data_IF_068167022910
#
_entry.id   IF_068167022910
#
_cell.length_a   1.000
_cell.length_b   1.000
_cell.length_c   1.000
_cell.angle_alpha   90.00
_cell.angle_beta   90.00
_cell.angle_gamma   90.00
#
_symmetry.space_group_name_H-M   'P 1'
#
loop_
_entity.id
_entity.type
_entity.pdbx_description
1 polymer ?
#
# COMPACT_ATOMS: atom_id res chain seq x y z
N UNK A 1 -28.94 -17.12 14.45
CA UNK A 1 -29.64 -16.35 14.32
C UNK A 1 -28.75 -15.92 13.12
N UNK A 2 -29.28 -15.84 11.86
CA UNK A 2 -28.21 -15.78 10.69
C UNK A 2 -27.36 -14.51 10.87
N UNK A 3 -26.17 -14.67 11.12
CA UNK A 3 -25.34 -13.60 10.72
C UNK A 3 -24.83 -13.27 9.38
N UNK A 4 -25.72 -12.26 8.78
CA UNK A 4 -24.78 -11.97 7.88
C UNK A 4 -23.76 -11.43 7.67
N UNK A 5 -23.12 -12.32 6.83
CA UNK A 5 -21.21 -11.48 6.38
C UNK A 5 -21.63 -9.67 6.49
N UNK A 6 -21.25 -8.83 7.47
CA UNK A 6 -20.78 -8.02 7.12
C UNK A 6 -19.94 -7.25 5.95
N UNK A 7 -20.26 -7.10 4.76
CA UNK A 7 -19.15 -6.58 3.92
C UNK A 7 -18.01 -5.50 4.30
N UNK A 8 -16.73 -5.30 3.74
CA UNK A 8 -16.05 -4.24 4.28
C UNK A 8 -16.80 -2.91 4.43
N UNK A 9 -16.24 -2.41 5.49
CA UNK A 9 -17.00 -1.56 6.17
C UNK A 9 -16.29 -0.23 5.08
N UNK A 10 -16.96 0.43 4.43
CA UNK A 10 -16.48 2.06 3.31
C UNK A 10 -16.96 2.71 3.54
N UNK A 11 -17.94 2.63 4.79
CA UNK A 11 -18.74 4.12 5.16
C UNK A 11 -17.52 5.52 5.90
N UNK A 12 -16.27 5.31 5.41
CA UNK A 12 -14.73 6.14 5.84
C UNK A 12 -14.14 6.57 5.31
N UNK A 13 -14.39 5.57 3.69
CA UNK A 13 -13.65 6.24 2.43
C UNK A 13 -14.56 7.53 2.18
N UNK A 14 -13.50 8.52 1.60
CA UNK A 14 -13.91 9.61 0.72
C UNK A 14 -13.17 9.22 -0.49
N UNK A 15 -14.42 9.60 -1.55
CA UNK A 15 -13.90 9.10 -2.86
C UNK A 15 -14.26 10.18 -3.71
N UNK A 16 -13.33 10.79 -4.30
CA UNK A 16 -13.66 11.86 -5.32
C UNK A 16 -13.30 11.47 -6.86
N UNK A 17 -14.63 11.79 -7.22
CA UNK A 17 -13.99 11.90 -8.89
C UNK A 17 -13.80 13.04 -9.57
N UNK A 18 -12.43 13.38 -9.93
CA UNK A 18 -11.73 14.20 -10.66
C UNK A 18 -12.55 14.39 -12.53
N UNK A 19 -12.97 15.78 -12.43
CA UNK A 19 -13.51 15.69 -13.61
C UNK A 19 -15.09 15.43 -13.70
N UNK A 20 -15.38 15.07 -12.94
CA UNK A 20 -16.72 14.78 -13.11
C UNK A 20 -17.88 15.83 -12.94
N UNK A 21 -18.62 16.04 -13.53
CA UNK A 21 -20.02 16.94 -12.96
C UNK A 21 -20.67 16.68 -12.04
N UNK A 22 -21.01 15.01 -12.01
CA UNK A 22 -22.19 14.54 -10.83
C UNK A 22 -21.37 13.95 -9.72
N UNK A 23 -21.64 13.42 -8.70
CA UNK A 23 -21.76 12.91 -7.44
C UNK A 23 -22.43 11.58 -7.74
N UNK A 24 -21.90 9.99 -8.01
CA UNK A 24 -22.28 8.95 -8.01
C UNK A 24 -21.82 8.04 -7.00
N UNK A 25 -22.61 6.69 -6.96
CA UNK A 25 -21.71 5.70 -6.41
C UNK A 25 -21.88 4.47 -6.95
N UNK A 26 -21.20 3.51 -6.66
CA UNK A 26 -21.25 2.04 -6.98
C UNK A 26 -21.82 1.23 -5.76
N UNK A 27 -21.49 -0.18 -5.85
CA UNK A 27 -21.97 -1.15 -4.63
C UNK A 27 -20.96 -0.81 -3.63
N UNK A 28 -20.06 -0.38 -3.18
CA UNK A 28 -19.11 -0.01 -2.43
C UNK A 28 -18.52 1.69 -2.10
N UNK A 29 -18.74 2.19 -2.77
CA UNK A 29 -18.32 3.89 -2.46
C UNK A 29 -19.30 5.03 -3.34
N UNK A 30 -19.36 5.91 -2.66
CA UNK A 30 -19.92 7.27 -2.88
C UNK A 30 -18.68 8.11 -3.48
N UNK A 31 -18.62 7.88 -4.82
CA UNK A 31 -17.95 9.34 -5.49
C UNK A 31 -18.47 9.99 -5.93
N UNK A 32 -17.34 11.41 -5.03
CA UNK A 32 -18.10 12.89 -5.18
C UNK A 32 -17.72 13.64 -6.18
N UNK A 33 -17.87 14.25 -7.16
CA UNK A 33 -17.43 15.44 -7.95
C UNK A 33 -16.55 16.49 -7.54
N UNK A 34 -15.47 16.99 -7.86
CA UNK A 34 -14.27 17.54 -7.64
C UNK A 34 -14.51 18.70 -6.87
N UNK A 35 -16.07 19.51 -7.94
CA UNK A 35 -16.28 20.96 -7.55
C UNK A 35 -15.64 21.19 -6.27
N UNK A 36 -15.97 20.93 -5.32
CA UNK A 36 -15.61 21.56 -3.69
C UNK A 36 -14.17 21.36 -3.13
N UNK A 37 -13.28 20.98 -3.98
CA UNK A 37 -11.99 20.27 -4.08
C UNK A 37 -10.76 20.90 -4.54
N UNK A 38 -11.26 21.34 -5.45
CA UNK A 38 -10.07 22.22 -6.81
C UNK A 38 -10.68 23.48 -7.44
N UNK A 39 -10.31 24.51 -7.60
CA UNK A 39 -10.91 25.64 -8.54
C UNK A 39 -9.96 26.10 -9.61
N UNK A 40 -9.30 25.19 -9.75
CA UNK A 40 -8.10 25.39 -11.28
C UNK A 40 -8.28 24.49 -11.67
N UNK A 41 -7.50 24.72 -12.94
CA UNK A 41 -7.94 23.38 -14.42
C UNK A 41 -9.42 23.01 -15.04
N UNK A 42 -9.68 22.25 -15.45
CA UNK A 42 -10.56 22.18 -16.57
C UNK A 42 -10.86 20.62 -16.93
N UNK A 43 -12.03 20.11 -16.36
CA UNK A 43 -12.40 18.91 -16.74
C UNK A 43 -12.49 18.10 -18.34
N UNK A 44 -12.43 17.17 -18.26
CA UNK A 44 -12.26 16.15 -19.70
C UNK A 44 -12.90 14.67 -19.34
N UNK A 45 -13.08 14.67 -20.60
CA UNK A 45 -13.67 13.32 -20.66
C UNK A 45 -12.06 12.43 -21.22
N UNK A 46 -12.17 11.27 -20.93
CA UNK A 46 -11.26 10.19 -21.37
C UNK A 46 -11.31 10.10 -23.24
N UNK A 47 -10.73 9.88 -23.65
CA UNK A 47 -10.60 9.29 -24.94
C UNK A 47 -11.32 7.91 -25.15
N UNK A 48 -10.94 7.13 -24.11
CA UNK A 48 -11.23 5.34 -24.04
C UNK A 48 -12.05 5.13 -23.20
N UNK A 49 -12.94 4.85 -22.76
CA UNK A 49 -13.74 4.43 -21.51
C UNK A 49 -13.09 3.13 -20.67
N UNK A 50 -13.40 3.32 -19.45
CA UNK A 50 -12.56 1.90 -18.79
C UNK A 50 -13.93 1.49 -18.29
N UNK A 51 -13.51 0.32 -17.46
CA UNK A 51 -14.67 -0.33 -16.89
C UNK A 51 -14.87 0.34 -15.15
N UNK A 52 -13.85 0.83 -15.34
CA UNK A 52 -14.14 1.81 -14.18
C UNK A 52 -14.40 3.49 -14.05
N UNK A 53 -14.93 3.81 -13.67
CA UNK A 53 -15.90 4.96 -13.84
C UNK A 53 -15.36 5.82 -13.14
N UNK A 54 -14.46 5.76 -12.27
CA UNK A 54 -13.67 7.05 -11.66
C UNK A 54 -12.41 6.93 -12.79
N UNK A 55 -12.43 6.38 -13.18
CA UNK A 55 -11.20 7.02 -14.69
C UNK A 55 -11.90 7.76 -15.92
N UNK A 56 -13.24 7.52 -15.83
CA UNK A 56 -13.48 8.32 -17.66
C UNK A 56 -13.62 9.56 -17.79
N UNK A 57 -13.14 10.25 -16.15
CA UNK A 57 -13.56 11.63 -15.99
C UNK A 57 -11.57 12.34 -15.84
N UNK A 58 -11.17 13.34 -15.89
CA UNK A 58 -10.51 14.05 -15.40
C UNK A 58 -10.65 15.49 -14.69
N UNK A 59 -9.43 16.06 -14.21
CA UNK A 59 -9.51 17.22 -14.60
C UNK A 59 -7.75 17.49 -14.94
N UNK A 60 -7.97 18.28 -15.71
CA UNK A 60 -6.16 18.65 -16.58
C UNK A 60 -5.66 20.08 -15.63
N UNK A 61 -4.67 20.42 -15.76
CA UNK A 61 -3.44 21.65 -15.03
C UNK A 61 -2.83 22.16 -16.28
N UNK A 62 -3.58 22.84 -17.14
CA UNK A 62 -2.37 23.19 -18.34
C UNK A 62 -1.64 24.44 -17.80
N UNK A 63 -1.70 25.29 -16.76
CA UNK A 63 -1.17 26.57 -16.28
C UNK A 63 -0.16 26.06 -15.68
N UNK A 64 0.16 24.84 -14.91
CA UNK A 64 1.51 24.43 -14.53
C UNK A 64 1.38 24.99 -13.44
N UNK A 65 0.97 25.57 -12.79
CA UNK A 65 1.42 26.17 -11.52
C UNK A 65 1.18 25.65 -10.29
N UNK A 66 2.25 26.26 -9.44
CA UNK A 66 1.95 25.37 -8.02
C UNK A 66 0.63 25.67 -6.96
N UNK A 67 -0.14 25.92 -7.93
CA UNK A 67 -1.32 26.49 -7.20
C UNK A 67 -2.05 25.38 -7.70
N UNK A 68 -2.18 24.51 -8.66
CA UNK A 68 -2.97 23.38 -9.16
C UNK A 68 -2.96 21.79 -8.19
N UNK A 69 -4.17 22.81 -7.20
CA UNK A 69 -3.86 21.48 -6.02
C UNK A 69 -6.02 21.65 -5.53
N UNK A 70 -5.71 20.03 -4.79
CA UNK A 70 -6.42 19.99 -4.74
C UNK A 70 -6.98 19.70 -2.82
N UNK A 71 -7.63 20.53 -2.01
CA UNK A 71 -7.79 20.74 -0.66
C UNK A 71 -8.56 19.45 -0.19
N UNK A 72 -8.23 18.50 0.02
CA UNK A 72 -8.80 17.28 0.56
C UNK A 72 -9.61 17.29 2.11
N UNK A 73 -10.64 17.71 2.51
CA UNK A 73 -10.72 17.30 3.89
C UNK A 73 -10.44 16.35 4.71
N UNK A 74 -9.85 16.23 6.22
CA UNK A 74 -9.47 15.20 7.06
C UNK A 74 -10.22 15.55 8.16
N UNK A 75 -10.64 14.25 8.96
CA UNK A 75 -10.57 14.51 9.97
C UNK A 75 -9.68 14.44 10.93
N UNK A 76 -9.69 15.62 11.59
CA UNK A 76 -8.46 16.16 12.76
C UNK A 76 -8.08 14.81 13.97
N UNK A 77 -9.29 13.93 14.34
CA UNK A 77 -8.63 13.09 15.28
C UNK A 77 -8.28 11.76 14.48
N UNK A 78 -8.18 11.95 13.38
CA UNK A 78 -7.21 10.83 12.46
C UNK A 78 -5.77 11.02 12.32
N UNK A 79 -5.53 9.88 12.97
CA UNK A 79 -3.65 10.08 13.09
C UNK A 79 -3.14 9.75 11.74
N UNK A 80 -3.66 9.27 10.35
CA UNK A 80 -2.63 8.86 9.52
C UNK A 80 -4.00 8.46 8.59
N UNK A 81 -3.49 8.62 7.62
CA UNK A 81 -4.35 8.55 6.14
C UNK A 81 -3.83 7.57 5.53
N UNK A 82 -4.47 6.49 4.59
CA UNK A 82 -4.66 6.05 3.39
C UNK A 82 -4.84 7.30 2.11
N UNK A 83 -3.92 7.51 1.57
CA UNK A 83 -4.42 8.41 0.21
C UNK A 83 -3.53 7.75 -0.86
N UNK A 84 -4.97 7.43 -1.85
CA UNK A 84 -5.02 6.88 -3.29
C UNK A 84 -4.97 7.76 -4.55
N UNK A 85 -4.23 8.38 -5.21
CA UNK A 85 -4.58 8.61 -6.30
C UNK A 85 -4.56 8.33 -7.66
N UNK A 86 -5.71 8.44 -8.52
CA UNK A 86 -5.64 7.65 -9.85
C UNK A 86 -5.54 8.66 -10.91
N UNK A 87 -4.45 7.59 -11.79
CA UNK A 87 -4.07 8.48 -13.10
C UNK A 87 -4.29 7.58 -14.19
N UNK A 88 -5.58 8.01 -15.21
CA UNK A 88 -5.31 7.08 -17.06
C UNK A 88 -5.55 8.26 -17.52
N UNK A 89 -4.21 8.32 -18.79
CA UNK A 89 -3.92 9.42 -19.91
C UNK A 89 -5.28 9.45 -20.66
N UNK A 90 -5.96 8.06 -21.26
CA UNK A 90 -7.07 7.79 -22.04
C UNK A 90 -7.20 8.33 -23.41
N UNK A 91 -5.58 9.14 -23.93
CA UNK A 91 -5.81 10.28 -24.55
C UNK A 91 -6.53 11.45 -25.10
N UNK A 92 -6.67 11.80 -23.91
CA UNK A 92 -8.01 12.60 -23.53
C UNK A 92 -8.00 14.46 -24.30
N UNK A 93 -6.36 14.17 -25.06
CA UNK A 93 -6.16 15.45 -25.69
C UNK A 93 -5.89 15.08 -26.85
N UNK A 94 -6.00 13.65 -27.16
CA UNK A 94 -5.90 13.47 -28.43
C UNK A 94 -4.52 13.66 -28.95
N UNK A 95 -3.41 14.03 -28.28
CA UNK A 95 -2.55 13.85 -28.96
C UNK A 95 -1.28 13.22 -28.67
N UNK A 96 -1.94 12.10 -28.40
CA UNK A 96 -1.32 10.39 -28.22
C UNK A 96 0.15 10.66 -27.45
N UNK A 97 0.51 11.19 -26.32
CA UNK A 97 1.74 11.99 -25.86
C UNK A 97 1.32 12.15 -24.22
N UNK A 98 1.66 10.87 -23.54
CA UNK A 98 1.13 10.64 -22.24
C UNK A 98 2.29 11.57 -21.31
N UNK A 99 1.46 12.25 -20.97
CA UNK A 99 2.00 13.71 -19.65
C UNK A 99 3.06 13.07 -18.49
N UNK A 100 4.22 13.55 -18.50
CA UNK A 100 5.22 13.03 -17.08
C UNK A 100 5.05 14.42 -16.20
N UNK A 101 4.93 14.45 -14.56
CA UNK A 101 4.88 15.30 -13.84
C UNK A 101 4.93 15.27 -12.84
N UNK A 102 4.88 15.75 -11.57
CA UNK A 102 5.66 15.75 -10.34
C UNK A 102 4.36 16.13 -9.28
N UNK A 103 3.89 14.88 -8.20
CA UNK A 103 2.99 14.94 -7.59
C UNK A 103 3.23 15.11 -6.58
N UNK A 104 2.71 16.23 -5.52
CA UNK A 104 3.22 16.68 -4.09
C UNK A 104 2.00 16.10 -3.21
N UNK A 105 2.11 16.48 -1.99
CA UNK A 105 1.68 16.07 -1.14
C UNK A 105 1.87 17.68 0.54
N UNK A 106 1.14 18.59 0.51
CA UNK A 106 1.65 19.29 1.83
C UNK A 106 3.16 19.95 1.32
N UNK A 107 2.90 20.40 0.10
CA UNK A 107 4.48 21.04 -0.32
C UNK A 107 5.62 20.25 -0.14
N UNK A 108 5.21 18.57 0.11
CA UNK A 108 6.49 17.84 -0.50
C UNK A 108 5.96 16.73 -1.61
N UNK A 109 7.18 17.07 -2.35
CA UNK A 109 6.98 16.35 -3.56
C UNK A 109 6.88 14.85 -3.41
N UNK A 110 5.97 14.01 -3.57
CA UNK A 110 5.43 12.70 -3.19
C UNK A 110 6.23 11.32 -4.37
N UNK A 111 6.03 11.82 -5.60
CA UNK A 111 7.11 11.05 -6.45
C UNK A 111 6.75 11.74 -7.82
N UNK A 112 7.24 11.18 -8.82
CA UNK A 112 7.02 11.54 -10.30
C UNK A 112 5.74 10.67 -10.87
N UNK A 113 5.15 11.28 -11.80
CA UNK A 113 4.08 10.59 -12.57
C UNK A 113 4.24 10.39 -14.09
N UNK A 114 4.75 9.18 -14.63
CA UNK A 114 4.63 9.18 -15.72
C UNK A 114 3.86 7.97 -16.13
N UNK A 115 2.50 8.90 -17.15
CA UNK A 115 1.77 7.70 -17.59
C UNK A 115 2.21 7.03 -18.40
N UNK A 116 3.29 7.26 -18.97
CA UNK A 116 3.62 6.13 -20.19
C UNK A 116 3.92 4.51 -19.30
N UNK A 117 4.09 4.50 -18.40
CA UNK A 117 4.99 3.47 -18.09
C UNK A 117 3.79 2.18 -17.65
N UNK A 118 2.66 2.98 -17.56
CA UNK A 118 1.67 1.67 -17.12
C UNK A 118 1.10 1.01 -18.48
N UNK A 119 1.71 0.70 -19.95
CA UNK A 119 1.13 0.45 -20.65
C UNK A 119 -0.10 0.97 -21.32
N UNK A 120 -0.46 1.84 -20.88
CA UNK A 120 -1.59 2.84 -21.51
C UNK A 120 -2.64 2.47 -20.28
N UNK A 121 -2.80 1.81 -19.45
CA UNK A 121 -3.81 0.89 -18.60
C UNK A 121 -3.96 2.12 -17.41
N UNK A 122 -5.34 2.26 -16.72
CA UNK A 122 -5.26 2.83 -15.19
C UNK A 122 -4.46 2.71 -14.07
N UNK A 123 -3.64 3.21 -13.44
CA UNK A 123 -2.46 3.21 -12.02
C UNK A 123 -2.86 3.79 -11.10
N UNK A 124 -2.74 3.41 -10.04
CA UNK A 124 -2.57 4.21 -8.53
C UNK A 124 -1.49 4.64 -7.94
N UNK A 125 -1.53 5.47 -7.41
CA UNK A 125 -0.27 5.77 -6.15
C UNK A 125 -0.97 5.83 -5.26
N UNK A 126 0.01 5.24 -3.94
CA UNK A 126 -1.04 5.20 -2.77
C UNK A 126 0.54 5.50 -2.00
N UNK A 127 -0.06 6.15 -0.79
CA UNK A 127 1.06 6.54 0.48
C UNK A 127 -0.11 6.20 1.34
N UNK A 128 0.52 5.93 2.57
CA UNK A 128 0.46 6.29 4.27
C UNK A 128 0.80 7.70 4.53
N UNK A 129 0.15 8.98 4.69
CA UNK A 129 0.37 10.09 5.23
C UNK A 129 -0.06 10.27 6.49
N UNK A 130 0.66 10.78 7.39
CA UNK A 130 0.90 11.21 8.85
C UNK A 130 -0.24 12.92 9.21
N UNK A 131 -1.36 12.35 9.56
CA UNK A 131 -2.19 13.78 10.21
C UNK A 131 -1.31 14.57 11.35
N UNK A 132 -1.17 15.47 10.86
CA UNK A 132 -0.34 16.89 11.63
C UNK A 132 -1.24 17.40 12.43
N UNK A 133 -2.12 17.75 12.28
CA UNK A 133 -3.81 18.27 13.45
C UNK A 133 -4.18 19.21 12.00
N UNK A 134 -3.97 18.70 10.40
CA UNK A 134 -4.39 20.12 9.43
C UNK A 134 -5.46 19.76 9.40
N UNK A 135 -6.76 20.31 9.20
CA UNK A 135 -7.95 20.15 8.01
C UNK A 135 -7.88 19.92 6.98
N UNK A 136 -7.26 20.09 5.94
CA UNK A 136 -6.85 19.33 4.87
C UNK A 136 -5.58 18.72 4.40
N UNK A 137 -5.65 17.88 3.35
CA UNK A 137 -4.54 17.71 2.80
C UNK A 137 -4.49 18.68 1.15
N UNK A 138 -3.46 19.07 1.32
CA UNK A 138 -3.10 20.08 -0.48
C UNK A 138 -1.97 19.11 -1.07
N UNK A 139 -2.99 18.34 -2.13
CA UNK A 139 -2.68 17.57 -3.41
C UNK A 139 -2.10 18.03 -4.79
N UNK A 140 -0.89 18.51 -4.92
CA UNK A 140 -0.79 19.42 -5.90
C UNK A 140 0.04 18.29 -7.30
N UNK A 141 -0.58 18.90 -8.29
CA UNK A 141 -0.06 18.60 -9.46
C UNK A 141 1.33 19.81 -10.14
N UNK A 142 2.67 19.58 -10.43
CA UNK A 142 3.27 20.14 -10.44
C UNK A 142 3.84 20.08 -12.64
N UNK A 143 3.70 20.86 -12.75
CA UNK A 143 4.48 20.45 -14.49
C UNK A 143 5.91 20.36 -14.45
N UNK A 144 6.28 19.52 -14.91
CA UNK A 144 7.60 19.71 -15.12
C UNK A 144 8.20 20.07 -16.82
N UNK A 145 9.44 20.09 -16.55
CA UNK A 145 10.07 21.01 -18.36
C UNK A 145 9.52 20.08 -19.16
N UNK A 146 8.83 20.01 -20.25
CA UNK A 146 8.04 19.30 -21.42
C UNK A 146 8.02 17.94 -20.95
N UNK A 147 7.40 17.50 -19.68
CA UNK A 147 6.58 16.62 -19.09
C UNK A 147 5.02 16.69 -19.94
N UNK A 148 4.62 17.72 -20.34
CA UNK A 148 3.06 17.85 -21.23
C UNK A 148 2.27 18.27 -19.55
N UNK A 149 0.68 18.24 -19.63
CA UNK A 149 -0.53 18.82 -18.95
C UNK A 149 -0.47 17.81 -18.16
N UNK A 150 -0.47 18.06 -16.57
CA UNK A 150 -0.80 17.54 -15.74
C UNK A 150 -2.15 17.08 -15.40
N UNK A 151 -2.38 15.46 -15.06
CA UNK A 151 -3.96 15.38 -14.61
C UNK A 151 -4.41 14.46 -13.51
N UNK A 152 -5.51 14.59 -12.87
CA UNK A 152 -6.03 13.56 -12.13
C UNK A 152 -7.11 13.12 -12.52
N UNK A 153 -7.33 11.71 -12.27
CA UNK A 153 -8.78 10.96 -12.33
C UNK A 153 -9.80 10.69 -11.26
N UNK A 154 -9.04 10.58 -9.96
CA UNK A 154 -9.44 10.13 -8.84
C UNK A 154 -8.41 10.73 -7.46
N UNK A 155 -8.88 10.35 -6.62
CA UNK A 155 -8.67 10.72 -5.03
C UNK A 155 -9.63 10.11 -4.43
N UNK A 156 -9.07 9.24 -3.39
CA UNK A 156 -9.28 8.22 -2.44
C UNK A 156 -8.70 8.45 -1.00
N UNK A 157 -9.48 9.10 -0.08
CA UNK A 157 -8.58 9.03 1.18
C UNK A 157 -9.50 8.44 2.50
N UNK A 158 -8.86 7.64 3.45
CA UNK A 158 -9.69 6.87 4.31
C UNK A 158 -8.47 6.87 5.80
N UNK A 159 -9.68 7.81 6.67
CA UNK A 159 -8.97 7.81 7.98
C UNK A 159 -8.86 6.86 8.52
N UNK A 160 -7.74 6.71 9.43
CA UNK A 160 -6.75 5.52 9.96
C UNK A 160 -7.79 5.73 11.98
N UNK A 161 -8.25 5.43 11.90
CA UNK A 161 -8.45 5.35 13.44
C UNK A 161 -7.28 5.12 14.73
N UNK A 162 -7.54 5.36 15.90
CA UNK A 162 -6.83 4.98 17.15
C UNK A 162 -7.11 3.61 17.28
N UNK A 163 -6.82 2.80 16.47
CA UNK A 163 -6.78 1.44 16.45
C UNK A 163 -5.06 1.26 17.18
N UNK A 164 -4.46 -0.17 17.92
CA UNK A 164 -3.41 0.38 18.17
C UNK A 164 -2.06 0.43 17.05
N UNK A 165 -2.39 -0.51 15.86
CA UNK A 165 -1.31 0.14 14.53
C UNK A 165 -2.20 0.35 13.33
N UNK A 166 -3.84 -0.32 13.22
CA UNK A 166 -4.59 0.21 11.83
C UNK A 166 -3.94 -0.41 10.89
N UNK A 167 -3.91 -1.40 10.58
CA UNK A 167 -2.87 -2.04 9.61
C UNK A 167 -4.23 -2.64 8.52
N UNK A 168 -4.72 -2.13 7.10
CA UNK A 168 -5.38 -2.58 6.09
C UNK A 168 -4.87 -3.85 5.04
N UNK A 169 -5.23 -5.01 5.68
CA UNK A 169 -4.85 -6.58 4.89
C UNK A 169 -5.65 -6.29 3.96
N UNK A 170 -5.16 -6.65 2.86
CA UNK A 170 -5.38 -7.21 1.23
C UNK A 170 -4.87 -8.88 1.16
N UNK A 171 -5.63 -9.35 0.26
CA UNK A 171 -5.57 -10.63 0.02
C UNK A 171 -4.84 -10.77 -0.76
N UNK A 172 -3.77 -11.90 -0.68
CA UNK A 172 -2.32 -12.30 -1.81
C UNK A 172 -2.70 -13.30 -2.82
N UNK A 173 -2.60 -12.90 -3.86
CA UNK A 173 -2.84 -14.17 -4.71
C UNK A 173 -1.80 -15.05 -4.78
N UNK A 174 -1.85 -16.44 -4.46
CA UNK A 174 -1.27 -17.48 -4.46
C UNK A 174 -1.65 -19.00 -5.15
N UNK A 175 -0.68 -19.64 -5.78
CA UNK A 175 -1.25 -20.82 -5.76
C UNK A 175 -0.95 -22.30 -4.42
N UNK A 176 -0.19 -21.58 -3.21
CA UNK A 176 0.00 -22.39 -2.43
C UNK A 176 -1.47 -23.02 -1.52
N UNK A 177 -1.47 -23.95 -1.11
CA UNK A 177 -2.80 -24.35 -0.10
C UNK A 177 -2.70 -23.33 0.90
N UNK A 178 -3.96 -23.20 1.23
CA UNK A 178 -4.67 -22.71 2.14
C UNK A 178 -5.05 -23.52 3.50
N UNK A 179 -4.48 -23.19 4.43
CA UNK A 179 -4.81 -23.40 5.99
C UNK A 179 -5.38 -22.85 6.79
N UNK A 180 -6.75 -22.56 7.23
CA UNK A 180 -7.08 -22.30 8.21
C UNK A 180 -7.21 -23.16 9.31
N UNK A 181 -7.46 -22.09 10.46
CA UNK A 181 -7.36 -22.62 12.12
C UNK A 181 -7.55 -21.69 13.45
N UNK A 182 -7.96 -21.87 14.28
CA UNK A 182 -7.62 -20.99 15.83
C UNK A 182 -6.36 -20.51 16.03
N UNK A 183 -5.92 -19.81 15.69
CA UNK A 183 -4.45 -19.41 15.85
C UNK A 183 -4.43 -19.36 17.87
N UNK A 184 -3.07 -19.81 17.72
CA UNK A 184 -2.88 -19.93 19.17
C UNK A 184 -2.44 -18.27 20.00
N UNK A 185 -2.56 -18.15 21.23
CA UNK A 185 -2.54 -17.14 22.08
C UNK A 185 -1.44 -16.63 21.94
N UNK A 186 -0.97 -15.26 21.89
CA UNK A 186 0.33 -14.36 22.04
C UNK A 186 1.71 -14.57 22.56
N UNK A 187 2.71 -14.67 21.46
CA UNK A 187 3.94 -13.45 21.85
C UNK A 187 4.38 -12.05 20.80
N UNK A 188 2.79 -11.22 20.91
CA UNK A 188 3.38 -10.21 19.98
C UNK A 188 3.86 -9.09 21.06
N UNK A 189 5.26 -8.43 20.78
CA UNK A 189 5.88 -7.16 20.75
C UNK A 189 4.78 -6.60 20.69
N UNK A 190 4.46 -5.26 21.19
CA UNK A 190 3.90 -4.09 21.23
C UNK A 190 4.26 -3.27 19.90
N UNK A 191 4.38 -3.26 19.13
CA UNK A 191 4.51 -2.82 17.53
C UNK A 191 4.02 -3.76 16.46
N UNK A 192 4.19 -5.37 16.08
CA UNK A 192 3.76 -5.77 15.11
C UNK A 192 2.45 -7.12 15.53
N UNK A 193 1.66 -6.58 15.92
CA UNK A 193 0.41 -7.01 16.56
C UNK A 193 -0.85 -7.37 15.34
N UNK A 194 -0.71 -7.99 14.31
CA UNK A 194 -2.10 -8.27 13.36
C UNK A 194 -2.89 -9.00 13.82
N UNK A 195 -4.37 -8.68 13.46
CA UNK A 195 -5.77 -9.01 13.90
C UNK A 195 -5.53 -10.41 14.00
N UNK A 196 -6.25 -11.45 14.94
CA UNK A 196 -6.81 -12.30 14.97
C UNK A 196 -7.16 -13.37 13.53
N UNK A 197 -7.85 -12.98 12.60
CA UNK A 197 -8.50 -13.07 11.26
C UNK A 197 -7.40 -13.26 10.17
N UNK A 198 -6.02 -12.62 10.70
CA UNK A 198 -5.33 -12.39 9.73
C UNK A 198 -4.28 -14.02 9.99
N UNK A 199 -4.13 -14.10 11.66
CA UNK A 199 -3.13 -15.13 11.64
C UNK A 199 -4.03 -16.41 11.60
N UNK A 200 -5.54 -16.62 11.42
CA UNK A 200 -6.25 -17.60 11.45
C UNK A 200 -6.10 -18.23 10.10
N UNK A 201 -5.89 -17.84 9.02
CA UNK A 201 -5.52 -18.30 7.89
C UNK A 201 -4.33 -17.59 6.93
N UNK A 202 -3.60 -19.13 6.46
CA UNK A 202 -2.54 -18.81 6.08
C UNK A 202 -2.01 -19.76 4.64
N UNK A 203 -0.71 -19.53 4.66
CA UNK A 203 -0.88 -20.97 3.12
C UNK A 203 0.52 -21.74 4.09
N UNK A 204 0.47 -22.33 3.32
CA UNK A 204 1.38 -23.86 3.45
C UNK A 204 1.65 -24.88 1.97
N UNK A 205 3.38 -24.77 2.24
CA UNK A 205 3.94 -25.50 0.80
C UNK A 205 4.13 -27.20 1.13
N UNK A 206 4.49 -27.55 0.63
CA UNK A 206 5.03 -29.24 1.05
C UNK A 206 6.32 -28.84 1.23
N UNK A 207 6.51 -30.27 2.84
CA UNK A 207 7.86 -29.88 3.46
C UNK A 207 8.78 -29.76 2.49
N UNK A 208 9.17 -30.07 1.22
CA UNK A 208 10.16 -30.21 0.24
C UNK A 208 10.49 -28.82 -0.67
N UNK A 209 9.22 -28.11 -0.41
CA UNK A 209 8.82 -27.00 -1.23
C UNK A 209 8.96 -25.56 -0.72
N UNK A 210 10.07 -24.89 -1.10
CA UNK A 210 9.78 -22.98 -0.36
C UNK A 210 8.44 -22.97 -1.07
N UNK A 211 8.37 -21.54 0.10
CA UNK A 211 6.98 -20.70 -0.45
C UNK A 211 7.99 -19.39 -0.78
N UNK A 212 7.50 -18.98 -1.86
CA UNK A 212 8.35 -17.24 -2.54
C UNK A 212 7.24 -16.49 -2.81
N UNK A 213 7.14 -15.64 -2.40
CA UNK A 213 6.21 -14.39 -2.63
C UNK A 213 7.13 -13.37 -2.88
N UNK A 214 6.81 -12.91 -4.13
CA UNK A 214 6.80 -11.76 -5.56
C UNK A 214 6.26 -10.43 -4.93
N UNK A 215 7.01 -9.46 -4.69
CA UNK A 215 6.82 -8.29 -4.43
C UNK A 215 7.00 -7.48 -5.39
N UNK A 216 6.23 -6.29 -6.14
CA UNK A 216 6.51 -5.34 -6.68
C UNK A 216 7.13 -4.32 -5.77
N UNK A 217 8.03 -3.49 -6.32
CA UNK A 217 8.80 -2.45 -5.65
C UNK A 217 8.90 -0.88 -6.76
N UNK A 218 8.26 0.47 -5.50
CA UNK A 218 7.86 1.41 -6.33
C UNK A 218 9.19 2.26 -7.22
N UNK A 219 10.16 1.44 -6.78
CA UNK A 219 11.53 2.09 -7.02
C UNK A 219 12.57 1.11 -8.16
N UNK A 220 13.26 1.46 -8.86
CA UNK A 220 14.20 0.65 -9.81
C UNK A 220 15.61 0.71 -9.18
N UNK A 221 15.62 1.59 -8.19
CA UNK A 221 17.10 2.04 -7.59
C UNK A 221 16.92 1.43 -6.31
N UNK A 222 18.40 0.82 -5.93
CA UNK A 222 18.59 0.24 -4.22
C UNK A 222 18.07 1.43 -3.40
N UNK A 223 17.24 0.60 -2.62
CA UNK A 223 16.72 1.34 -1.50
C UNK A 223 16.75 0.23 -0.02
N UNK A 224 16.13 1.25 0.90
CA UNK A 224 16.46 0.30 2.79
C UNK A 224 14.67 -0.26 2.58
N UNK A 225 14.51 -1.37 2.77
CA UNK A 225 13.38 -2.22 3.33
C UNK A 225 13.28 -2.62 4.47
N UNK A 226 12.05 -2.56 4.91
CA UNK A 226 11.69 -3.25 6.51
C UNK A 226 10.80 -4.15 5.98
N UNK A 227 10.95 -5.47 6.91
CA UNK A 227 10.14 -6.57 6.55
C UNK A 227 9.85 -7.18 7.76
N UNK A 228 8.31 -7.08 7.12
CA UNK A 228 8.00 -8.02 8.59
C UNK A 228 7.49 -9.64 8.11
N UNK A 229 7.36 -10.70 8.86
CA UNK A 229 6.49 -12.01 8.52
C UNK A 229 5.95 -12.47 9.55
N UNK A 230 4.87 -13.30 9.31
CA UNK A 230 3.97 -13.29 9.96
C UNK A 230 3.59 -15.09 10.10
N UNK A 231 4.38 -15.65 11.10
CA UNK A 231 4.08 -17.29 10.66
C UNK A 231 2.76 -17.30 12.24
N UNK A 232 2.15 -18.26 11.58
CA UNK A 232 1.18 -18.72 12.42
C UNK A 232 1.26 -19.71 13.37
N UNK A 233 1.06 -20.26 14.34
CA UNK A 233 0.98 -21.69 15.22
C UNK A 233 -0.93 -22.03 15.08
N UNK A 234 -1.24 -22.86 14.34
CA UNK A 234 -2.94 -23.27 14.03
C UNK A 234 -2.78 -24.08 15.39
N UNK A 235 -3.63 -24.50 15.94
CA UNK A 235 -4.29 -25.66 16.97
C UNK A 235 -4.44 -27.24 16.15
N UNK A 236 -4.66 -26.94 15.23
CA UNK A 236 -4.98 -28.34 14.71
C UNK A 236 -3.89 -28.66 13.93
N UNK A 237 -2.76 -28.14 13.46
CA UNK A 237 -1.87 -28.82 12.96
C UNK A 237 -0.77 -29.11 13.29
N UNK A 238 -0.85 -29.22 14.81
CA UNK A 238 0.95 -29.14 15.57
C UNK A 238 0.46 -30.20 16.40
N UNK A 239 1.47 -31.39 16.26
CA UNK A 239 1.18 -32.45 17.27
C UNK A 239 2.75 -31.91 18.16
N UNK A 240 2.38 -32.47 19.74
CA UNK A 240 3.69 -32.37 20.54
C UNK A 240 4.93 -33.00 19.90
N UNK A 241 6.21 -32.67 19.94
CA UNK A 241 7.21 -32.51 19.38
C UNK A 241 7.58 -31.90 17.76
N UNK A 242 6.79 -31.50 17.39
CA UNK A 242 7.02 -30.84 16.03
C UNK A 242 7.19 -29.43 16.14
N UNK A 243 8.03 -29.40 15.09
CA UNK A 243 8.48 -28.06 14.87
C UNK A 243 8.78 -27.54 13.72
N UNK A 244 8.55 -26.07 13.71
CA UNK A 244 8.80 -25.37 12.10
C UNK A 244 9.85 -23.86 12.63
N UNK A 245 10.98 -24.25 11.71
CA UNK A 245 12.34 -23.44 11.90
C UNK A 245 11.94 -23.27 10.13
N UNK A 246 12.19 -22.09 9.64
CA UNK A 246 12.15 -21.60 8.31
C UNK A 246 13.50 -20.88 8.08
N UNK A 247 14.20 -21.08 7.76
CA UNK A 247 15.35 -20.06 6.85
C UNK A 247 14.51 -18.88 5.83
N UNK A 248 15.05 -17.65 5.74
CA UNK A 248 14.56 -16.78 4.79
C UNK A 248 15.55 -16.29 4.08
N UNK A 249 15.24 -16.19 2.94
CA UNK A 249 16.18 -15.13 1.96
C UNK A 249 14.75 -14.27 1.01
N UNK A 250 15.97 -13.28 0.52
CA UNK A 250 15.44 -12.09 -0.07
C UNK A 250 16.57 -11.91 -1.50
N UNK A 251 15.58 -12.28 -2.64
CA UNK A 251 16.50 -12.44 -3.82
C UNK A 251 17.35 -13.41 -3.39
N UNK A 252 17.52 -14.44 -3.23
CA UNK A 252 18.60 -15.56 -2.69
C UNK A 252 20.00 -15.30 -1.82
N UNK A 253 20.12 -14.07 -1.00
CA UNK A 253 20.33 -13.92 0.05
C UNK A 253 20.13 -14.09 1.19
N UNK A 254 20.52 -14.80 1.73
CA UNK A 254 20.61 -15.38 3.27
C UNK A 254 20.32 -14.06 4.52
N UNK A 255 19.15 -14.55 5.14
CA UNK A 255 18.29 -13.29 5.79
C UNK A 255 18.48 -13.98 7.57
N UNK A 256 19.27 -14.93 7.88
CA UNK A 256 18.87 -16.17 8.93
C UNK A 256 17.36 -16.82 9.17
N UNK A 257 17.67 -17.59 10.29
CA UNK A 257 16.45 -18.28 10.68
C UNK A 257 15.30 -17.89 11.24
N UNK A 258 13.97 -18.41 11.44
CA UNK A 258 13.17 -18.07 12.38
C UNK A 258 12.47 -19.34 12.56
N UNK A 259 12.07 -19.51 13.91
CA UNK A 259 11.84 -20.81 15.17
C UNK A 259 10.33 -20.48 15.35
N UNK A 260 9.43 -21.45 15.43
CA UNK A 260 8.29 -21.32 16.01
C UNK A 260 8.61 -21.57 17.65
N UNK A 261 8.79 -20.68 18.25
CA UNK A 261 8.92 -21.19 19.98
C UNK A 261 7.83 -21.70 20.64
N UNK A 262 7.97 -23.19 21.35
CA UNK A 262 6.77 -23.33 21.87
C UNK A 262 5.86 -23.91 20.89
N UNK A 263 4.58 -24.93 21.87
CA UNK A 263 4.14 -25.35 20.92
C UNK A 263 2.76 -24.72 20.60
N UNK A 264 2.02 -23.20 21.09
CA UNK A 264 1.09 -22.55 21.15
C UNK A 264 1.54 -20.68 20.63
N UNK A 265 3.06 -20.68 20.39
CA UNK A 265 3.16 -19.24 19.86
C UNK A 265 2.68 -19.08 18.27
N UNK A 266 2.43 -18.19 17.77
CA UNK A 266 2.95 -17.21 16.54
C UNK A 266 4.11 -16.81 16.80
N UNK A 267 4.79 -16.45 15.55
CA UNK A 267 5.80 -15.84 15.35
C UNK A 267 5.66 -14.33 14.67
N UNK A 268 6.72 -14.01 14.74
CA UNK A 268 6.61 -12.64 14.37
C UNK A 268 8.13 -11.75 14.07
N UNK A 269 8.67 -11.96 12.59
CA UNK A 269 10.08 -12.07 12.51
C UNK A 269 10.23 -10.64 11.59
N UNK A 270 11.11 -9.63 11.60
CA UNK A 270 11.41 -8.78 11.38
C UNK A 270 12.65 -8.69 10.99
N UNK A 271 13.17 -8.14 9.82
CA UNK A 271 14.38 -7.47 8.96
C UNK A 271 14.47 -6.06 8.42
N UNK A 272 15.26 -5.46 9.45
CA UNK A 272 15.55 -4.13 8.61
C UNK A 272 16.97 -3.73 9.28
N UNK A 273 17.97 -2.93 8.41
CA UNK A 273 17.54 -2.57 7.12
C UNK A 273 17.94 -3.90 6.08
N UNK A 274 17.55 -4.16 4.97
CA UNK A 274 17.39 -4.76 3.85
C UNK A 274 17.52 -3.98 2.96
N UNK A 275 18.26 -4.16 2.03
CA UNK A 275 18.76 -3.42 0.85
C UNK A 275 18.32 -4.47 -0.71
N UNK A 276 16.93 -3.49 -1.35
CA UNK A 276 16.62 -3.76 -2.09
C UNK A 276 16.46 -3.42 -3.23
N UNK A 277 16.00 -3.83 -4.57
CA UNK A 277 16.23 -3.29 -5.92
C UNK A 277 14.83 -3.73 -6.61
N UNK A 278 14.14 -2.47 -7.27
CA UNK A 278 12.95 -3.09 -8.15
C UNK A 278 13.59 -4.06 -9.33
N UNK A 279 12.37 -4.23 -10.65
CA UNK A 279 10.82 -4.06 -10.21
C UNK A 279 10.19 -4.76 -9.14
N UNK A 280 10.56 -6.20 -9.14
CA UNK A 280 10.46 -6.82 -8.08
C UNK A 280 11.27 -7.70 -7.01
N UNK A 281 11.55 -7.61 -5.62
CA UNK A 281 11.28 -8.80 -4.82
C UNK A 281 11.07 -10.31 -4.74
N UNK A 282 11.61 -11.42 -4.56
CA UNK A 282 11.74 -12.15 -3.66
C UNK A 282 11.53 -12.89 -2.16
N UNK A 283 10.47 -12.95 -1.56
CA UNK A 283 11.39 -13.22 -0.17
C UNK A 283 10.55 -14.82 -0.60
N UNK A 284 11.73 -15.81 0.24
CA UNK A 284 11.59 -16.83 0.08
C UNK A 284 11.69 -17.32 1.34
N UNK A 285 10.62 -19.09 2.07
CA UNK A 285 11.01 -19.51 3.04
C UNK A 285 10.85 -20.78 2.73
N UNK A 286 12.09 -21.27 3.42
CA UNK A 286 12.32 -22.67 2.77
C UNK A 286 12.38 -23.35 4.55
N UNK A 287 12.14 -24.81 4.43
CA UNK A 287 12.02 -25.18 5.58
C UNK A 287 13.85 -26.02 5.57
N UNK A 288 13.73 -25.63 7.40
CA UNK A 288 15.68 -26.06 8.07
C UNK A 288 15.34 -27.64 8.01
N UNK A 289 16.62 -28.30 8.08
CA UNK A 289 16.54 -29.78 8.01
C UNK A 289 15.99 -30.49 8.94
N UNK A 290 15.89 -30.02 10.19
CA UNK A 290 15.80 -30.37 11.54
C UNK A 290 14.19 -29.88 11.93
N UNK A 291 13.83 -29.27 10.94
CA UNK A 291 12.42 -28.76 11.25
C UNK A 291 11.44 -29.94 11.06
N UNK A 292 10.64 -30.50 11.54
CA UNK A 292 8.98 -31.19 11.39
C UNK A 292 8.21 -31.21 10.16
N UNK A 293 7.85 -29.65 10.53
CA UNK A 293 6.97 -28.94 9.39
C UNK A 293 7.27 -28.18 8.27
N UNK A 294 6.48 -28.19 7.11
CA UNK A 294 6.52 -27.44 6.21
C UNK A 294 6.66 -26.09 6.27
N UNK A 295 7.06 -25.25 5.52
CA UNK A 295 6.79 -23.63 5.40
C UNK A 295 5.22 -23.36 5.46
N UNK A 296 5.08 -22.25 6.39
CA UNK A 296 3.92 -21.82 6.42
C UNK A 296 3.60 -20.16 6.69
N UNK A 297 2.78 -19.74 6.50
CA UNK A 297 2.99 -18.16 6.24
C UNK A 297 1.73 -17.25 6.25
N UNK A 298 0.99 -16.52 7.17
CA UNK A 298 -0.35 -15.90 7.58
C UNK A 298 -0.42 -14.65 6.78
N UNK A 299 0.68 -13.79 6.88
CA UNK A 299 0.74 -13.09 6.33
C UNK A 299 1.99 -12.06 6.28
N UNK A 300 2.26 -10.89 5.64
CA UNK A 300 3.47 -9.78 5.62
C UNK A 300 3.68 -8.65 5.59
N UNK A 301 4.41 -7.77 5.92
CA UNK A 301 4.29 -6.23 5.68
C UNK A 301 5.59 -6.08 4.81
N UNK A 302 6.09 -5.00 3.21
CA UNK A 302 6.96 -4.60 3.11
C UNK A 302 6.93 -3.53 3.31
N UNK A 303 7.77 -2.62 3.61
CA UNK A 303 7.74 -1.47 3.62
C UNK A 303 8.95 -0.55 2.61
N UNK A 304 8.99 0.18 2.17
CA UNK A 304 10.66 0.89 1.92
C UNK A 304 10.53 2.22 1.92
N UNK A 305 12.06 2.72 2.26
CA UNK A 305 12.00 4.04 2.91
C UNK A 305 12.62 4.57 1.79
N UNK A 306 11.46 6.16 1.97
CA UNK A 306 11.59 6.94 0.79
C UNK A 306 12.69 7.80 1.44
N UNK A 307 13.73 8.30 1.42
CA UNK A 307 14.60 9.60 1.64
C UNK A 307 14.06 10.81 0.63
N UNK A 308 13.15 11.51 1.48
CA UNK A 308 12.96 13.25 0.55
C UNK A 308 13.99 13.69 1.35
N UNK A 309 14.76 14.17 -0.02
CA UNK A 309 15.82 15.21 0.15
C UNK A 309 15.45 16.63 0.96
N UNK A 310 16.02 16.76 1.77
CA UNK A 310 15.31 18.22 2.23
C UNK A 310 16.63 19.47 1.30
N UNK A 311 15.82 19.54 0.75
CA UNK A 311 16.88 21.02 -0.04
C UNK A 311 16.95 21.78 1.66
N UNK A 312 18.51 21.82 1.91
CA UNK A 312 18.66 23.03 2.84
C UNK A 312 18.78 24.41 2.63
N UNK A 313 17.36 25.00 3.32
CA UNK A 313 16.92 25.94 3.57
C UNK A 313 16.44 26.28 5.01
N UNK A 314 16.04 25.48 5.81
CA UNK A 314 15.74 25.73 7.11
C UNK A 314 16.54 25.92 7.99
N UNK A 315 16.55 27.41 9.42
CA UNK A 315 17.33 27.57 10.26
C UNK A 315 17.66 26.38 11.11
N UNK A 316 18.72 25.78 11.92
CA UNK A 316 19.30 24.89 12.77
C UNK A 316 18.32 24.61 13.70
N UNK A 317 17.23 24.11 13.62
CA UNK A 317 16.90 23.81 14.97
C UNK A 317 15.20 22.85 14.79
N UNK A 318 15.59 21.84 13.24
CA UNK A 318 14.62 20.81 13.53
C UNK A 318 15.35 20.27 12.42
N UNK A 319 16.06 19.22 13.17
CA UNK A 319 16.73 18.08 12.07
C UNK A 319 16.37 16.76 12.77
N UNK A 320 15.03 16.54 12.34
CA UNK A 320 14.21 15.09 12.52
C UNK A 320 13.57 14.83 11.32
N UNK A 321 15.17 13.82 10.42
CA UNK A 321 14.94 13.86 9.26
C UNK A 321 13.13 12.97 9.13
N UNK A 322 12.50 13.47 8.38
CA UNK A 322 11.10 12.92 8.54
C UNK A 322 10.42 12.00 7.07
N UNK A 323 11.20 10.61 7.74
CA UNK A 323 11.37 9.81 6.90
C UNK A 323 9.75 9.14 6.53
N UNK A 324 9.54 9.27 5.32
CA UNK A 324 8.28 8.49 4.70
C UNK A 324 8.71 7.40 4.40
N UNK A 325 7.64 6.10 5.04
CA UNK A 325 7.54 4.67 4.83
C UNK A 325 6.55 4.74 3.58
N UNK A 326 6.71 4.26 2.16
CA UNK A 326 5.88 4.18 1.60
C UNK A 326 6.13 2.20 0.92
N UNK A 327 4.84 2.11 0.34
CA UNK A 327 4.77 0.89 -0.14
C UNK A 327 4.05 -0.01 1.07
N UNK A 328 2.56 -0.66 1.02
CA UNK A 328 2.33 -1.27 1.94
C UNK A 328 1.87 -2.56 0.93
N UNK A 329 2.72 -3.64 0.93
CA UNK A 329 1.94 -5.13 0.76
C UNK A 329 1.22 -5.55 2.24
N UNK A 330 0.01 -5.23 2.40
CA UNK A 330 -0.18 -6.21 3.71
C UNK A 330 -0.88 -7.59 2.91
N UNK A 331 -0.27 -8.23 2.66
CA UNK A 331 -0.64 -9.85 1.96
C UNK A 331 -0.98 -10.15 3.45
N UNK A 332 -2.29 -10.60 3.48
CA UNK A 332 -2.92 -11.92 4.22
C UNK A 332 -3.11 -12.48 2.87
N UNK A 333 -2.91 -13.92 3.14
CA UNK A 333 -2.86 -15.17 2.18
C UNK A 333 -4.13 -15.63 2.53
N UNK A 334 -4.91 -15.14 1.67
CA UNK A 334 -6.26 -15.97 1.51
C UNK A 334 -7.18 -15.78 -0.16
#
# INVERSE_FOLDING_TARGET
>A
MNSKSAGPDTSRWQSIDCGSERSWEDRLLTWRSDYDYSQTGWNKLVGTNTTRDEFNTLRAFPNGSKDDCYNVPIDADMVRYIIRVGFYYGNYDGLSKPPTFDLFINNKKWTTINTSLNEGEPFYEEIIYPNKGSEFFKICLVQIQDGGIPFINSIETVGIFHTLFNRIWSKGYTTYANVSGLPTIYAATSSNYPPESVMADAIESNASDPITLTIDLPQFTPQSAFIVLYIPQLVYTNKPNQTRSLKIEIDGKDQGTADTIGYNENTVVTKYPVTVSGPTINITLSRVNESSLPPMIAAMEVFTKLDMNVSAAAPEYFSFACSLILLFMLLSVA
#
